data_IF_567634514410
#
_entry.id   IF_567634514410
#
_cell.length_a   1.000
_cell.length_b   1.000
_cell.length_c   1.000
_cell.angle_alpha   90.00
_cell.angle_beta   90.00
_cell.angle_gamma   90.00
#
_symmetry.space_group_name_H-M   'P 1'
#
loop_
_entity.id
_entity.type
_entity.pdbx_description
1 polymer ?
#
# COMPACT_ATOMS: atom_id res chain seq x y z
N UNK A 1 -33.06 25.89 -27.53
CA UNK A 1 -31.82 26.36 -26.68
C UNK A 1 -32.67 27.15 -25.22
N UNK A 2 -32.18 26.26 -24.09
CA UNK A 2 -33.06 26.98 -23.23
C UNK A 2 -32.94 28.23 -22.03
N UNK A 3 -33.47 29.10 -22.23
CA UNK A 3 -33.79 30.42 -21.64
C UNK A 3 -33.50 30.36 -20.06
N UNK A 4 -32.54 31.28 -19.99
CA UNK A 4 -32.25 31.29 -18.30
C UNK A 4 -33.75 32.29 -18.07
N UNK A 5 -34.10 31.45 -17.10
CA UNK A 5 -35.57 31.87 -16.24
C UNK A 5 -35.24 32.29 -14.76
N UNK A 6 -35.19 34.02 -14.76
CA UNK A 6 -35.01 34.83 -13.61
C UNK A 6 -35.82 34.50 -12.01
N UNK A 7 -35.70 33.64 -11.11
CA UNK A 7 -36.26 32.96 -10.48
C UNK A 7 -37.03 34.29 -9.39
N UNK A 8 -36.75 35.49 -9.42
CA UNK A 8 -37.69 36.55 -8.67
C UNK A 8 -38.66 36.96 -9.81
N UNK A 9 -38.65 37.08 -10.51
CA UNK A 9 -40.00 37.41 -11.38
C UNK A 9 -40.43 36.67 -12.64
N UNK A 10 -39.58 35.58 -12.77
CA UNK A 10 -39.96 34.47 -13.95
C UNK A 10 -39.83 35.12 -15.17
N UNK A 11 -39.18 36.33 -15.44
CA UNK A 11 -38.53 37.24 -16.94
C UNK A 11 -37.57 36.07 -17.15
N UNK A 12 -37.72 35.51 -18.86
CA UNK A 12 -36.66 35.08 -19.40
C UNK A 12 -35.73 36.00 -20.20
N UNK A 13 -35.25 37.10 -19.97
CA UNK A 13 -34.17 38.56 -20.13
C UNK A 13 -33.13 38.45 -19.70
N UNK A 14 -32.36 37.75 -19.39
CA UNK A 14 -30.40 38.12 -18.80
C UNK A 14 -29.84 38.07 -19.70
N UNK A 15 -29.03 39.49 -18.96
CA UNK A 15 -28.04 40.01 -20.24
C UNK A 15 -27.00 40.02 -19.55
N UNK A 16 -25.26 39.46 -20.03
CA UNK A 16 -24.66 39.10 -19.12
C UNK A 16 -23.59 40.69 -19.07
N UNK A 17 -23.98 41.56 -18.19
CA UNK A 17 -22.62 42.41 -18.08
C UNK A 17 -21.72 42.60 -16.74
N UNK A 18 -20.73 43.07 -17.27
CA UNK A 18 -19.43 42.98 -15.95
C UNK A 18 -19.14 41.88 -15.06
N UNK A 19 -19.77 40.44 -15.96
CA UNK A 19 -19.26 39.33 -15.35
C UNK A 19 -20.55 38.91 -14.41
N UNK A 20 -21.76 39.37 -14.55
CA UNK A 20 -22.80 38.92 -13.67
C UNK A 20 -23.86 38.68 -14.72
N UNK A 21 -25.19 38.04 -14.56
CA UNK A 21 -26.22 37.77 -15.35
C UNK A 21 -27.38 38.76 -14.86
N UNK A 22 -27.61 39.83 -15.21
CA UNK A 22 -28.68 41.07 -14.76
C UNK A 22 -30.26 40.52 -15.33
N UNK A 23 -31.24 40.58 -14.96
CA UNK A 23 -32.38 40.37 -15.26
C UNK A 23 -33.03 41.65 -15.77
N UNK A 24 -33.71 41.78 -17.19
CA UNK A 24 -33.97 43.02 -17.44
C UNK A 24 -35.11 43.58 -17.00
N UNK A 25 -36.03 42.30 -16.82
CA UNK A 25 -37.34 42.91 -15.82
C UNK A 25 -37.52 43.54 -14.46
N UNK A 26 -36.51 42.75 -13.62
CA UNK A 26 -36.65 43.01 -12.08
C UNK A 26 -35.32 43.52 -11.87
N UNK A 27 -33.95 43.75 -12.64
CA UNK A 27 -32.73 44.00 -12.13
C UNK A 27 -31.96 43.11 -11.11
N UNK A 28 -32.06 42.11 -11.24
CA UNK A 28 -31.96 40.69 -10.10
C UNK A 28 -30.37 40.52 -10.82
N UNK A 29 -29.40 40.49 -10.19
CA UNK A 29 -28.24 39.29 -10.47
C UNK A 29 -27.60 38.37 -10.16
N UNK A 30 -27.08 37.73 -10.80
CA UNK A 30 -26.99 36.47 -10.67
C UNK A 30 -25.57 36.02 -11.00
N UNK A 31 -24.93 35.72 -10.36
CA UNK A 31 -23.29 35.20 -10.66
C UNK A 31 -23.16 33.89 -11.24
N UNK A 32 -21.99 34.39 -12.47
CA UNK A 32 -22.06 33.10 -13.25
C UNK A 32 -22.35 31.83 -12.85
N UNK A 33 -22.07 30.96 -11.16
CA UNK A 33 -21.97 30.08 -10.55
C UNK A 33 -23.86 29.90 -10.30
N UNK A 34 -24.59 30.95 -10.17
CA UNK A 34 -25.70 30.81 -9.85
C UNK A 34 -26.57 30.53 -11.07
N UNK A 35 -26.63 31.17 -12.27
CA UNK A 35 -26.75 31.37 -13.53
C UNK A 35 -26.51 29.68 -14.30
N UNK A 36 -25.44 28.90 -13.62
CA UNK A 36 -25.21 27.65 -14.35
C UNK A 36 -26.07 26.58 -13.08
N UNK A 37 -26.16 27.38 -12.25
CA UNK A 37 -27.34 26.10 -11.36
C UNK A 37 -28.61 26.21 -11.72
N UNK A 38 -29.44 27.54 -12.48
CA UNK A 38 -30.49 27.46 -13.17
C UNK A 38 -30.63 26.98 -14.07
N UNK A 39 -29.31 26.63 -15.21
CA UNK A 39 -29.52 25.72 -16.37
C UNK A 39 -29.14 24.33 -16.31
N UNK A 40 -28.83 23.69 -15.26
CA UNK A 40 -28.77 22.85 -14.55
C UNK A 40 -30.31 21.69 -13.90
N UNK A 41 -30.56 22.92 -13.33
CA UNK A 41 -32.59 22.42 -12.63
C UNK A 41 -33.40 22.12 -13.77
N UNK A 42 -33.44 22.33 -14.96
CA UNK A 42 -33.96 22.54 -16.17
C UNK A 42 -33.82 20.76 -16.62
N UNK A 43 -34.47 19.28 -16.60
CA UNK A 43 -34.14 18.24 -17.26
C UNK A 43 -33.77 18.61 -19.10
N UNK A 44 -32.73 18.53 -19.08
CA UNK A 44 -31.87 18.55 -20.62
C UNK A 44 -32.27 16.58 -21.30
N UNK A 45 -33.45 17.23 -21.85
CA UNK A 45 -33.53 15.54 -22.33
C UNK A 45 -32.61 15.45 -23.20
N UNK A 46 -31.42 14.84 -23.12
CA UNK A 46 -30.27 15.17 -24.07
C UNK A 46 -30.00 13.75 -24.79
N UNK A 47 -30.95 12.82 -25.47
CA UNK A 47 -30.94 11.90 -26.48
C UNK A 47 -29.50 12.12 -26.87
N UNK A 48 -28.95 11.28 -26.44
CA UNK A 48 -27.59 10.79 -26.42
C UNK A 48 -26.79 11.24 -25.28
N UNK A 49 -25.77 9.97 -25.21
CA UNK A 49 -24.73 10.17 -24.03
C UNK A 49 -23.68 11.61 -24.55
N UNK A 50 -23.74 12.35 -23.64
CA UNK A 50 -22.40 13.43 -23.51
C UNK A 50 -21.56 12.88 -22.95
N UNK A 51 -20.16 12.28 -23.58
CA UNK A 51 -19.33 11.77 -23.27
C UNK A 51 -18.34 13.20 -22.53
N UNK A 52 -18.18 13.38 -21.44
CA UNK A 52 -17.24 14.07 -21.16
C UNK A 52 -16.18 13.90 -20.96
N UNK A 53 -15.33 14.51 -21.81
CA UNK A 53 -13.72 14.20 -21.87
C UNK A 53 -12.80 14.96 -20.72
N UNK A 54 -12.86 14.11 -19.79
CA UNK A 54 -12.05 14.57 -18.60
C UNK A 54 -10.61 13.78 -19.25
N UNK A 55 -9.91 13.66 -19.70
CA UNK A 55 -8.82 12.71 -19.73
C UNK A 55 -7.32 14.09 -19.77
N UNK A 56 -7.82 15.44 -19.99
CA UNK A 56 -6.95 16.48 -19.63
C UNK A 56 -6.81 16.96 -17.82
N UNK A 57 -7.99 16.23 -17.28
CA UNK A 57 -7.81 16.11 -15.82
C UNK A 57 -7.40 15.37 -15.44
N UNK A 58 -7.76 14.24 -15.77
CA UNK A 58 -6.94 13.02 -15.38
C UNK A 58 -5.31 13.50 -15.17
N UNK A 59 -4.67 13.74 -16.96
CA UNK A 59 -3.14 13.51 -16.78
C UNK A 59 -2.98 14.91 -15.74
N UNK A 60 -3.74 16.01 -15.24
CA UNK A 60 -3.09 16.73 -14.53
C UNK A 60 -3.12 16.72 -12.95
N UNK A 61 -4.26 15.61 -12.61
CA UNK A 61 -4.23 14.93 -10.99
C UNK A 61 -3.16 13.94 -11.44
N UNK A 62 -3.00 12.84 -12.13
CA UNK A 62 -2.01 11.75 -11.99
C UNK A 62 -0.56 12.98 -11.96
N UNK A 63 -0.07 13.92 -12.86
CA UNK A 63 1.35 14.55 -12.91
C UNK A 63 1.48 15.12 -11.36
N UNK A 64 0.65 15.95 -10.81
CA UNK A 64 0.01 16.08 -9.36
C UNK A 64 0.50 14.59 -8.21
N UNK A 65 -0.08 13.68 -8.34
CA UNK A 65 -0.31 12.76 -7.60
C UNK A 65 1.24 11.80 -8.10
N UNK A 66 1.67 11.63 -8.47
CA UNK A 66 3.16 11.25 -9.22
C UNK A 66 4.33 12.03 -8.38
N UNK A 67 3.97 13.44 -8.18
CA UNK A 67 4.68 14.53 -7.63
C UNK A 67 4.51 14.45 -6.34
N UNK A 68 3.60 14.85 -5.66
CA UNK A 68 3.58 14.34 -4.48
C UNK A 68 3.96 12.80 -3.78
N UNK A 69 3.76 11.58 -4.74
CA UNK A 69 4.71 10.32 -4.40
C UNK A 69 6.17 10.82 -4.18
N UNK A 70 7.05 11.45 -5.45
CA UNK A 70 7.99 11.97 -5.25
C UNK A 70 8.76 12.24 -4.11
N UNK A 71 7.56 12.80 -3.29
CA UNK A 71 8.12 13.89 -2.28
C UNK A 71 7.59 13.11 -0.84
N UNK A 72 6.49 11.98 -1.13
CA UNK A 72 6.27 11.19 0.30
C UNK A 72 5.41 12.08 1.22
N UNK A 73 4.53 12.80 0.52
CA UNK A 73 3.13 13.58 0.63
C UNK A 73 1.98 12.91 0.66
N UNK A 74 1.97 11.94 1.66
CA UNK A 74 0.75 10.87 1.36
C UNK A 74 -0.56 11.40 1.88
N UNK A 75 -0.57 12.49 2.32
CA UNK A 75 -2.34 13.78 1.93
C UNK A 75 -2.86 13.71 0.19
N UNK A 76 -1.82 14.15 -0.14
CA UNK A 76 -1.83 14.85 -1.51
C UNK A 76 -1.49 13.08 -2.26
N UNK A 77 -1.32 12.57 -1.89
CA UNK A 77 -1.07 11.42 -2.80
C UNK A 77 -2.35 10.70 -2.53
N UNK A 78 -2.94 10.34 -1.78
CA UNK A 78 -4.60 9.99 -1.43
C UNK A 78 -5.20 10.80 -1.66
N UNK A 79 -5.15 12.32 -2.04
CA UNK A 79 -5.72 13.46 -2.43
C UNK A 79 -6.03 13.50 -4.13
N UNK A 80 -5.05 13.63 -4.49
CA UNK A 80 -4.97 13.42 -5.93
C UNK A 80 -5.37 12.27 -7.13
N UNK A 81 -4.49 11.01 -6.53
CA UNK A 81 -5.15 9.57 -7.01
C UNK A 81 -6.87 9.47 -6.94
N UNK A 82 -7.32 9.69 -5.55
CA UNK A 82 -8.10 9.88 -5.35
C UNK A 82 -9.35 11.00 -6.43
N UNK A 83 -8.54 11.84 -6.86
CA UNK A 83 -9.61 12.84 -7.81
C UNK A 83 -9.00 11.84 -9.30
N UNK A 84 -8.31 11.19 -9.90
CA UNK A 84 -8.11 10.63 -10.41
C UNK A 84 -9.14 9.51 -10.38
N UNK A 85 -9.56 8.44 -9.24
CA UNK A 85 -10.31 7.71 -9.60
C UNK A 85 -11.58 8.15 -9.76
N UNK A 86 -12.21 9.12 -9.08
CA UNK A 86 -13.05 9.64 -9.84
C UNK A 86 -13.75 10.02 -10.49
N UNK A 87 -12.43 9.93 -11.79
CA UNK A 87 -12.96 10.52 -12.98
C UNK A 87 -12.36 9.31 -14.07
N UNK A 88 -11.72 8.60 -13.56
CA UNK A 88 -11.41 6.95 -13.97
C UNK A 88 -11.50 5.71 -13.37
N UNK A 89 -12.54 5.46 -13.05
CA UNK A 89 -12.83 4.19 -12.08
C UNK A 89 -12.12 3.10 -12.48
N UNK A 90 -11.54 3.05 -13.47
CA UNK A 90 -10.85 1.77 -13.90
C UNK A 90 -9.41 1.71 -14.13
N UNK A 91 -8.75 3.04 -13.44
CA UNK A 91 -7.35 3.39 -13.33
C UNK A 91 -6.88 2.61 -12.54
N UNK A 92 -5.95 1.54 -12.82
CA UNK A 92 -5.03 0.77 -11.82
C UNK A 92 -4.41 1.43 -10.81
N UNK A 93 -3.37 2.43 -11.46
CA UNK A 93 -2.56 3.54 -10.64
C UNK A 93 -3.19 4.03 -9.35
N UNK A 94 -4.40 4.58 -9.86
CA UNK A 94 -5.24 5.33 -9.02
C UNK A 94 -5.94 4.79 -8.07
N UNK A 95 -6.15 3.85 -8.49
CA UNK A 95 -6.99 2.20 -7.36
C UNK A 95 -6.21 2.19 -6.14
N UNK A 96 -5.25 1.40 -6.71
CA UNK A 96 -4.39 1.18 -5.86
C UNK A 96 -3.29 2.50 -4.96
N UNK A 97 -2.62 3.41 -5.91
CA UNK A 97 -2.46 4.58 -4.82
C UNK A 97 -2.97 5.49 -3.96
N UNK A 98 -4.24 5.86 -4.18
CA UNK A 98 -5.34 6.36 -3.03
C UNK A 98 -5.27 5.72 -1.93
N UNK A 99 -5.60 4.33 -1.99
CA UNK A 99 -4.93 3.19 -0.84
C UNK A 99 -4.34 3.34 -0.49
N UNK A 100 -3.04 2.92 -0.97
CA UNK A 100 -1.92 3.32 -0.52
C UNK A 100 -1.04 4.60 0.38
N UNK A 101 -1.71 5.55 0.02
CA UNK A 101 -1.74 7.55 0.40
C UNK A 101 -2.27 7.04 2.15
N UNK A 102 -3.50 6.81 2.11
CA UNK A 102 -4.54 6.48 2.96
C UNK A 102 -3.34 5.24 4.35
N UNK A 103 -3.33 4.16 3.71
CA UNK A 103 -2.07 3.24 4.91
C UNK A 103 -0.96 3.76 5.04
N UNK A 104 -0.18 4.71 4.52
CA UNK A 104 1.03 5.64 4.48
C UNK A 104 0.75 6.63 5.64
N UNK A 105 -0.31 7.26 5.73
CA UNK A 105 -0.68 8.41 6.15
C UNK A 105 -1.18 7.67 8.09
N UNK A 106 -1.82 6.40 8.17
CA UNK A 106 -1.89 5.51 9.04
C UNK A 106 -0.60 5.34 9.93
N UNK A 107 0.10 4.80 9.49
CA UNK A 107 1.26 4.86 9.81
C UNK A 107 2.07 5.52 11.44
N UNK A 108 1.38 7.20 11.19
CA UNK A 108 1.99 8.12 12.06
C UNK A 108 0.65 8.29 13.35
N UNK A 109 -0.65 7.25 12.81
CA UNK A 109 -1.40 6.84 14.15
C UNK A 109 -1.28 5.76 15.03
N UNK A 110 -1.05 6.34 16.82
CA UNK A 110 -0.68 4.82 17.57
C UNK A 110 -2.02 3.98 17.86
N UNK A 111 -2.97 4.31 16.93
CA UNK A 111 -3.81 3.46 17.04
C UNK A 111 -4.07 2.22 16.18
N UNK A 112 -3.21 0.92 16.49
CA UNK A 112 -3.03 -0.09 15.57
C UNK A 112 -4.77 -0.25 14.86
N UNK A 113 -5.72 -0.91 15.20
CA UNK A 113 -7.32 -0.79 14.55
C UNK A 113 -7.37 0.43 13.41
N UNK A 114 -7.07 1.32 13.54
CA UNK A 114 -7.00 2.35 12.24
C UNK A 114 -5.91 2.10 11.40
N UNK A 115 -4.47 1.61 11.53
CA UNK A 115 -3.82 1.02 10.87
C UNK A 115 -3.83 -0.43 9.90
N UNK A 116 -4.76 -1.43 10.82
CA UNK A 116 -5.51 -2.39 10.31
C UNK A 116 -6.36 -2.46 9.26
N UNK A 117 -7.52 -0.98 9.47
CA UNK A 117 -8.24 -0.60 8.45
C UNK A 117 -7.98 -0.07 7.36
N UNK A 118 -6.97 0.98 7.44
CA UNK A 118 -6.86 1.24 6.06
C UNK A 118 -5.59 0.73 5.62
N UNK A 119 -4.90 -0.99 6.26
CA UNK A 119 -4.12 -1.51 5.06
C UNK A 119 -5.02 -2.64 4.35
N UNK A 120 -6.47 -2.79 5.18
CA UNK A 120 -7.78 -3.50 4.92
C UNK A 120 -8.21 -2.67 3.61
N UNK A 121 -8.73 -1.52 3.58
CA UNK A 121 -9.07 -0.93 2.43
C UNK A 121 -8.06 -1.08 0.97
N UNK A 122 -6.29 -0.92 1.31
CA UNK A 122 -5.31 -1.23 0.68
C UNK A 122 -5.73 -2.79 0.20
N UNK A 123 -5.98 -3.71 0.60
CA UNK A 123 -5.86 -5.15 0.39
C UNK A 123 -7.07 -5.50 -0.39
N UNK A 124 -8.00 -4.45 -0.52
CA UNK A 124 -9.13 -4.68 -1.02
C UNK A 124 -9.38 -3.58 -2.74
N UNK A 125 -8.10 -2.51 -2.63
CA UNK A 125 -8.30 -1.96 -3.70
C UNK A 125 -7.08 -2.95 -4.73
N UNK A 126 -6.05 -3.62 -3.90
CA UNK A 126 -5.70 -4.50 -5.02
C UNK A 126 -6.69 -5.72 -5.60
N UNK A 127 -7.01 -6.41 -4.19
CA UNK A 127 -7.66 -7.27 -5.46
C UNK A 127 -8.97 -7.38 -6.82
N UNK A 128 -9.17 -5.92 -6.97
CA UNK A 128 -9.52 -5.38 -7.99
C UNK A 128 -8.20 -5.43 -9.59
N UNK A 129 -7.28 -5.25 -9.03
CA UNK A 129 -6.31 -5.28 -10.16
C UNK A 129 -6.72 -5.83 -11.18
N UNK A 130 -6.75 -7.57 -11.08
CA UNK A 130 -6.95 -8.42 -12.21
C UNK A 130 -7.88 -7.85 -13.02
N UNK A 131 -9.44 -7.58 -12.42
CA UNK A 131 -10.46 -7.03 -13.11
C UNK A 131 -10.22 -5.82 -14.32
N UNK A 132 -9.28 -4.70 -13.55
CA UNK A 132 -9.23 -3.74 -14.19
C UNK A 132 -8.23 -3.90 -15.37
N UNK A 133 -7.22 -5.02 -15.33
CA UNK A 133 -5.68 -5.13 -16.05
C UNK A 133 -6.36 -5.61 -17.65
N UNK A 134 -7.85 -5.90 -17.97
CA UNK A 134 -8.21 -5.72 -19.17
C UNK A 134 -8.81 -4.59 -19.65
N UNK A 135 -9.33 -4.08 -18.56
CA UNK A 135 -10.18 -2.81 -18.98
C UNK A 135 -8.94 -1.45 -19.07
N UNK A 136 -8.63 -1.27 -18.00
CA UNK A 136 -7.33 -0.18 -17.75
C UNK A 136 -6.92 0.62 -19.41
N UNK A 137 -6.82 1.93 -19.51
CA UNK A 137 -6.02 1.91 -20.65
C UNK A 137 -4.75 2.42 -20.44
N UNK A 138 -3.88 1.82 -19.44
CA UNK A 138 -2.44 2.56 -18.81
C UNK A 138 -1.59 1.68 -19.55
N UNK A 139 -0.04 1.91 -19.41
CA UNK A 139 0.96 0.52 -19.63
C UNK A 139 1.04 -0.14 -18.19
N UNK A 140 -0.25 -1.11 -18.51
CA UNK A 140 -0.08 -2.64 -17.49
C UNK A 140 0.98 -2.75 -16.90
N UNK A 141 2.22 -2.61 -18.05
CA UNK A 141 3.58 -3.57 -17.07
C UNK A 141 3.71 -2.05 -16.20
N UNK A 142 4.33 -0.90 -16.64
CA UNK A 142 4.62 0.19 -16.34
C UNK A 142 4.14 0.32 -14.61
N UNK A 143 2.68 0.21 -14.60
CA UNK A 143 1.76 0.51 -13.46
C UNK A 143 1.95 -0.76 -12.35
N UNK A 144 2.53 -2.24 -13.04
CA UNK A 144 2.13 -3.25 -11.74
C UNK A 144 3.73 -2.77 -11.25
N UNK A 145 4.71 -2.48 -12.61
CA UNK A 145 6.07 -2.68 -11.60
C UNK A 145 5.83 -0.95 -10.69
N UNK A 146 5.45 -0.19 -10.91
CA UNK A 146 5.03 1.22 -9.60
C UNK A 146 4.72 0.25 -8.10
N UNK A 147 3.60 -0.44 -8.93
CA UNK A 147 2.88 -0.77 -7.47
C UNK A 147 3.47 -1.50 -6.61
N UNK A 148 4.54 -2.79 -7.55
CA UNK A 148 5.78 -3.11 -6.83
C UNK A 148 6.98 -3.33 -5.89
N UNK A 149 7.24 -1.66 -6.55
CA UNK A 149 8.25 -0.93 -5.93
C UNK A 149 7.76 0.16 -4.78
N UNK A 150 6.22 0.46 -4.82
CA UNK A 150 5.48 1.04 -3.68
C UNK A 150 5.67 -0.20 -2.75
N UNK A 151 4.93 -1.23 -2.89
CA UNK A 151 5.01 -2.04 -1.76
C UNK A 151 6.37 -2.70 -1.10
N UNK A 152 7.52 -2.65 -1.84
CA UNK A 152 8.90 -2.34 -1.16
C UNK A 152 9.16 -1.28 -0.84
N UNK A 153 8.85 -0.45 -1.21
CA UNK A 153 8.91 1.17 -0.42
C UNK A 153 8.41 1.12 0.81
N UNK A 154 6.95 0.63 1.26
CA UNK A 154 6.79 0.48 2.13
C UNK A 154 7.10 0.19 3.36
N UNK A 155 7.91 -1.14 3.18
CA UNK A 155 8.66 -1.56 4.40
C UNK A 155 9.95 -1.11 4.94
N UNK A 156 10.52 0.00 3.47
CA UNK A 156 11.56 0.75 3.93
C UNK A 156 10.89 2.28 5.30
N UNK A 157 10.14 2.47 4.46
CA UNK A 157 9.36 3.30 5.53
C UNK A 157 8.85 3.22 6.94
N UNK A 158 8.19 2.30 7.07
CA UNK A 158 7.79 2.04 7.98
C UNK A 158 8.87 1.51 9.49
N UNK A 159 10.13 1.19 8.63
CA UNK A 159 11.49 0.75 9.69
C UNK A 159 11.43 2.64 10.52
N UNK A 160 11.50 3.56 9.45
CA UNK A 160 11.90 4.71 10.12
C UNK A 160 11.00 5.78 10.77
N UNK A 161 9.94 5.48 10.59
CA UNK A 161 8.72 6.00 11.51
C UNK A 161 8.75 5.16 12.69
N UNK A 162 9.04 4.04 12.87
CA UNK A 162 9.19 3.44 14.59
C UNK A 162 10.11 3.83 15.41
N UNK A 163 11.03 5.23 14.93
CA UNK A 163 12.45 5.72 15.71
C UNK A 163 12.72 7.15 16.02
N UNK A 164 11.90 7.82 15.77
CA UNK A 164 11.47 9.11 16.24
C UNK A 164 10.63 9.26 17.41
N UNK A 165 9.96 8.98 17.98
CA UNK A 165 8.97 9.29 19.11
C UNK A 165 8.93 8.39 20.41
N UNK A 166 8.97 7.41 20.25
CA UNK A 166 8.90 6.70 21.48
C UNK A 166 9.15 4.68 20.88
N UNK A 167 10.30 4.21 21.78
CA UNK A 167 10.97 2.97 20.69
C UNK A 167 9.97 2.29 20.92
N UNK A 168 9.66 2.18 19.34
CA UNK A 168 8.33 1.11 19.06
C UNK A 168 8.87 0.07 19.58
N UNK A 169 7.64 -1.08 20.28
CA UNK A 169 7.82 -1.92 20.36
C UNK A 169 8.31 -2.99 19.30
N UNK A 170 9.04 -4.21 19.90
CA UNK A 170 8.99 -5.52 18.74
C UNK A 170 7.97 -5.35 18.47
N UNK A 171 6.54 -5.77 19.16
CA UNK A 171 5.17 -6.03 18.74
C UNK A 171 4.67 -5.16 18.16
N UNK A 172 5.01 -3.66 17.97
CA UNK A 172 5.20 -2.86 16.55
C UNK A 172 5.18 -3.10 15.33
N UNK A 173 6.37 -3.44 15.60
CA UNK A 173 6.89 -3.60 14.49
C UNK A 173 6.69 -4.76 13.19
N UNK A 174 6.38 -6.26 14.82
CA UNK A 174 6.24 -7.37 14.16
C UNK A 174 4.80 -7.14 13.00
N UNK A 175 3.84 -6.64 14.32
CA UNK A 175 2.52 -6.18 13.33
C UNK A 175 2.60 -5.24 12.44
N UNK A 176 3.62 -4.03 12.23
CA UNK A 176 3.17 -3.49 10.94
C UNK A 176 3.89 -4.60 9.78
N UNK A 177 4.77 -5.39 9.75
CA UNK A 177 5.64 -5.95 8.69
C UNK A 177 4.11 -7.49 8.29
N UNK A 178 3.35 -7.81 9.45
CA UNK A 178 2.37 -8.17 9.36
C UNK A 178 1.56 -7.51 8.15
N UNK A 179 1.07 -6.72 8.86
CA UNK A 179 0.04 -5.70 7.78
C UNK A 179 0.92 -5.74 6.02
N UNK A 180 1.66 -5.46 6.11
CA UNK A 180 3.01 -5.15 4.73
C UNK A 180 2.87 -6.68 3.92
N UNK A 181 2.78 -7.79 4.46
CA UNK A 181 3.26 -9.15 3.94
C UNK A 181 1.57 -9.38 3.44
N UNK A 182 0.64 -8.93 4.07
CA UNK A 182 -0.74 -9.07 3.54
C UNK A 182 -0.93 -8.66 2.63
N UNK A 183 -0.10 -7.07 2.20
CA UNK A 183 -0.22 -6.39 0.94
C UNK A 183 0.23 -7.26 -0.02
N UNK A 184 1.38 -7.42 0.32
CA UNK A 184 2.78 -8.19 -0.71
C UNK A 184 1.60 -9.81 -1.02
N UNK A 185 1.59 -10.34 -0.37
CA UNK A 185 0.55 -11.48 -0.45
C UNK A 185 -0.96 -11.49 -1.32
N UNK A 186 -1.24 -10.15 -1.30
CA UNK A 186 -2.64 -10.03 -2.16
C UNK A 186 -2.21 -9.65 -3.21
N UNK A 187 -1.26 -9.05 -3.48
CA UNK A 187 -0.34 -8.01 -5.22
C UNK A 187 -0.10 -9.52 -5.27
N UNK A 188 0.97 -10.12 -4.81
CA UNK A 188 1.13 -11.78 -5.53
C UNK A 188 0.02 -12.84 -5.89
N UNK A 189 -1.48 -12.55 -5.41
CA UNK A 189 -2.51 -13.58 -5.93
C UNK A 189 -2.59 -13.07 -7.37
N UNK A 190 -3.18 -12.03 -6.93
CA UNK A 190 -3.69 -10.75 -8.13
C UNK A 190 -2.58 -11.41 -9.84
N UNK A 191 -1.30 -11.04 -9.57
CA UNK A 191 -0.24 -11.22 -10.45
C UNK A 191 -0.14 -12.14 -11.07
N UNK A 192 -0.37 -13.60 -10.21
CA UNK A 192 -0.65 -15.21 -10.31
C UNK A 192 -1.44 -14.92 -11.58
N UNK A 193 -2.98 -14.86 -11.07
CA UNK A 193 -4.67 -14.82 -11.91
C UNK A 193 -4.06 -14.15 -13.15
N UNK A 194 -3.42 -12.72 -13.41
CA UNK A 194 -3.21 -11.92 -14.60
C UNK A 194 -2.03 -13.38 -15.32
N UNK A 195 -1.18 -13.83 -14.82
CA UNK A 195 0.20 -14.47 -15.30
C UNK A 195 -0.95 -15.63 -15.75
N UNK A 196 -1.49 -16.48 -15.22
CA UNK A 196 -2.44 -17.22 -16.06
C UNK A 196 -3.45 -17.38 -17.03
N UNK A 197 -3.93 -16.22 -16.79
CA UNK A 197 -4.18 -15.40 -18.41
C UNK A 197 -3.97 -15.08 -19.63
N UNK A 198 -2.64 -14.36 -18.85
CA UNK A 198 -1.39 -13.64 -19.87
C UNK A 198 -0.25 -14.64 -20.00
N UNK A 199 0.19 -15.76 -20.26
CA UNK A 199 1.03 -17.00 -20.28
C UNK A 199 2.37 -16.29 -21.05
N UNK A 200 2.10 -15.64 -22.02
CA UNK A 200 3.39 -15.31 -22.96
C UNK A 200 3.85 -13.83 -22.42
N UNK A 201 3.20 -12.52 -21.03
CA UNK A 201 3.67 -11.77 -20.50
C UNK A 201 4.76 -11.75 -19.42
N UNK A 202 6.34 -11.81 -20.05
CA UNK A 202 7.25 -12.87 -19.13
C UNK A 202 7.46 -11.54 -18.58
N UNK A 203 7.44 -10.60 -18.25
CA UNK A 203 7.80 -9.72 -16.91
C UNK A 203 6.83 -9.70 -15.75
N UNK A 204 5.79 -10.83 -16.01
CA UNK A 204 5.14 -10.89 -14.99
C UNK A 204 5.95 -11.92 -14.02
N UNK A 205 6.52 -13.13 -14.38
CA UNK A 205 7.42 -13.78 -14.14
C UNK A 205 8.37 -13.36 -13.03
N UNK A 206 9.34 -11.81 -13.13
CA UNK A 206 10.00 -11.29 -13.09
C UNK A 206 9.08 -10.63 -11.65
N UNK A 207 7.91 -10.07 -11.60
CA UNK A 207 7.32 -9.09 -10.47
C UNK A 207 7.08 -10.63 -9.17
N UNK A 208 6.33 -11.52 -9.80
CA UNK A 208 5.80 -12.63 -8.86
C UNK A 208 7.02 -13.19 -8.28
N UNK A 209 8.67 -13.26 -9.25
CA UNK A 209 9.63 -13.84 -8.38
C UNK A 209 10.02 -12.86 -7.04
N UNK A 210 9.96 -11.72 -7.14
CA UNK A 210 10.17 -9.50 -6.43
C UNK A 210 9.40 -10.28 -4.97
N UNK A 211 7.61 -10.09 -5.61
CA UNK A 211 6.69 -10.23 -4.55
C UNK A 211 6.92 -11.95 -3.91
N UNK A 212 6.99 -12.79 -4.19
CA UNK A 212 7.46 -14.29 -3.65
C UNK A 212 8.30 -13.93 -2.38
N UNK A 213 8.98 -12.87 -2.21
CA UNK A 213 9.86 -12.85 -0.95
C UNK A 213 8.91 -12.18 -0.19
N UNK A 214 8.19 -13.01 1.44
CA UNK A 214 8.14 -12.34 2.30
C UNK A 214 9.20 -11.61 3.45
N UNK A 215 9.17 -10.78 3.76
CA UNK A 215 9.54 -10.02 4.78
C UNK A 215 9.51 -10.84 6.16
N UNK A 216 10.67 -11.52 7.09
CA UNK A 216 10.66 -12.02 7.87
C UNK A 216 9.99 -10.98 9.09
N UNK A 217 9.07 -11.37 9.87
CA UNK A 217 8.65 -11.11 11.42
C UNK A 217 9.36 -11.42 12.55
N UNK A 218 10.33 -10.51 13.19
CA UNK A 218 10.91 -11.10 14.34
C UNK A 218 12.15 -11.51 13.99
N UNK A 219 13.20 -11.48 14.53
CA UNK A 219 14.17 -11.38 15.10
C UNK A 219 15.40 -12.76 14.82
N UNK A 220 15.04 -13.70 13.66
CA UNK A 220 15.90 -14.79 13.56
C UNK A 220 16.33 -14.66 12.05
N UNK A 221 17.06 -13.14 11.93
CA UNK A 221 17.64 -12.88 10.62
C UNK A 221 18.18 -13.99 10.26
N UNK A 222 19.66 -14.10 10.78
CA UNK A 222 20.71 -15.32 10.41
C UNK A 222 19.66 -16.29 10.42
N UNK A 223 18.84 -16.84 10.89
CA UNK A 223 18.70 -18.25 10.81
C UNK A 223 17.77 -18.23 9.29
N UNK A 224 16.89 -17.34 9.82
CA UNK A 224 16.22 -17.19 8.02
C UNK A 224 17.19 -16.82 6.58
N UNK A 225 17.74 -16.24 7.22
CA UNK A 225 18.89 -15.84 5.82
C UNK A 225 19.20 -17.23 5.03
N UNK A 226 19.54 -18.61 6.50
CA UNK A 226 20.06 -19.69 5.96
C UNK A 226 19.52 -20.66 5.57
N UNK A 227 18.33 -20.73 6.37
CA UNK A 227 17.14 -21.49 6.03
C UNK A 227 16.22 -21.30 4.97
N UNK A 228 16.40 -19.89 4.23
CA UNK A 228 15.66 -19.45 3.06
C UNK A 228 14.29 -19.10 3.93
N UNK A 229 13.40 -19.61 4.89
CA UNK A 229 11.97 -19.18 5.26
C UNK A 229 12.15 -19.02 6.83
N UNK A 230 11.28 -17.87 7.34
CA UNK A 230 11.34 -17.87 8.78
C UNK A 230 9.88 -18.95 9.49
N UNK A 231 9.68 -19.50 8.25
CA UNK A 231 8.34 -20.62 9.19
C UNK A 231 8.82 -21.71 8.23
N UNK A 232 9.80 -22.46 9.19
CA UNK A 232 9.99 -23.41 8.73
C UNK A 232 10.59 -24.16 10.01
N UNK A 233 10.65 -25.87 9.87
CA UNK A 233 10.57 -26.38 11.75
C UNK A 233 12.19 -25.90 12.35
N UNK A 234 13.48 -25.63 11.58
CA UNK A 234 14.47 -25.50 12.12
C UNK A 234 14.61 -23.65 12.98
N UNK A 235 13.54 -22.99 12.19
CA UNK A 235 13.24 -21.36 12.85
C UNK A 235 12.50 -21.43 13.73
N UNK A 236 11.24 -22.39 13.74
CA UNK A 236 10.24 -22.72 14.70
C UNK A 236 11.07 -23.28 16.32
N UNK A 237 12.23 -24.19 15.84
CA UNK A 237 12.38 -24.29 17.23
C UNK A 237 13.28 -23.37 17.73
N UNK A 238 14.16 -22.28 16.57
CA UNK A 238 14.87 -21.36 17.53
C UNK A 238 14.42 -19.92 18.35
N UNK A 239 12.86 -20.01 17.42
CA UNK A 239 12.78 -19.02 17.83
C UNK A 239 11.99 -19.64 19.30
N UNK A 240 11.23 -20.71 19.71
CA UNK A 240 10.21 -21.11 20.42
C UNK A 240 11.54 -21.29 21.68
N UNK A 241 12.71 -21.62 21.76
CA UNK A 241 13.72 -21.40 22.24
C UNK A 241 14.34 -19.72 22.65
N UNK A 242 14.40 -18.83 21.89
CA UNK A 242 14.78 -17.87 21.97
C UNK A 242 13.11 -17.48 22.73
N UNK A 243 11.84 -17.45 22.74
CA UNK A 243 10.88 -16.93 23.58
C UNK A 243 10.93 -17.79 24.84
N UNK A 244 10.80 -18.84 25.10
CA UNK A 244 10.75 -20.12 26.32
C UNK A 244 11.99 -19.91 27.03
N UNK A 245 12.91 -20.03 26.78
CA UNK A 245 14.26 -20.21 27.51
C UNK A 245 15.18 -19.16 28.02
N UNK A 246 15.51 -18.56 26.81
CA UNK A 246 16.26 -17.59 26.35
C UNK A 246 16.14 -15.93 27.06
N UNK A 247 14.70 -15.33 26.69
CA UNK A 247 14.11 -14.65 26.89
C UNK A 247 13.92 -14.27 28.49
N UNK A 248 13.86 -15.76 29.67
CA UNK A 248 13.54 -15.38 30.87
C UNK A 248 14.66 -15.03 31.41
N UNK A 249 15.88 -14.90 31.38
CA UNK A 249 17.25 -14.78 32.01
C UNK A 249 17.78 -13.33 31.55
N UNK A 250 18.25 -12.60 32.17
CA UNK A 250 18.79 -11.22 32.12
C UNK A 250 19.49 -11.33 30.82
N UNK A 251 20.75 -12.26 31.09
CA UNK A 251 21.84 -12.57 29.88
C UNK A 251 21.41 -12.66 28.57
N UNK A 252 20.17 -13.53 28.91
CA UNK A 252 18.97 -14.08 27.62
C UNK A 252 18.93 -13.00 27.17
N UNK A 253 18.12 -11.68 27.64
CA UNK A 253 17.45 -10.30 26.94
C UNK A 253 18.85 -9.79 26.41
N UNK A 254 19.82 -9.53 27.20
CA UNK A 254 21.09 -9.10 26.38
C UNK A 254 21.33 -9.38 25.22
N UNK A 255 21.59 -10.72 25.45
CA UNK A 255 21.53 -11.37 24.25
C UNK A 255 20.98 -10.91 22.97
N UNK A 256 19.25 -11.34 23.37
CA UNK A 256 18.66 -11.09 22.27
C UNK A 256 18.61 -9.22 21.90
N UNK A 257 18.97 -8.70 22.70
CA UNK A 257 18.79 -7.50 21.91
C UNK A 257 20.30 -6.88 21.28
N UNK A 258 21.52 -7.61 21.93
CA UNK A 258 22.74 -7.36 21.17
C UNK A 258 22.33 -8.34 19.89
N UNK A 259 21.85 -9.16 19.42
CA UNK A 259 21.40 -10.16 18.08
C UNK A 259 20.54 -8.90 16.83
N UNK A 260 19.62 -8.48 17.88
CA UNK A 260 19.08 -7.50 16.89
C UNK A 260 18.88 -6.33 16.32
N UNK A 261 20.34 -5.92 17.35
CA UNK A 261 20.78 -4.49 16.42
C UNK A 261 21.70 -4.77 15.88
N UNK A 262 22.75 -6.06 15.83
CA UNK A 262 23.78 -6.25 14.69
C UNK A 262 23.52 -7.43 13.60
N UNK A 263 22.41 -8.22 13.49
CA UNK A 263 22.40 -9.32 12.89
C UNK A 263 21.35 -8.67 11.66
N UNK A 264 20.85 -7.62 11.61
CA UNK A 264 20.04 -6.89 10.07
C UNK A 264 20.90 -6.63 9.65
N UNK A 265 22.03 -5.83 10.30
CA UNK A 265 23.35 -5.18 8.95
C UNK A 265 24.09 -6.35 8.88
N UNK A 266 24.68 -7.55 9.04
CA UNK A 266 24.96 -8.73 8.93
C UNK A 266 24.77 -9.51 7.75
N UNK A 267 23.23 -9.79 7.93
CA UNK A 267 22.54 -10.00 6.79
C UNK A 267 22.00 -9.71 5.82
N UNK A 268 22.23 -8.39 5.84
CA UNK A 268 21.94 -7.42 4.72
C UNK A 268 23.28 -7.23 4.15
N UNK A 269 24.56 -7.12 4.47
CA UNK A 269 25.56 -7.83 3.84
C UNK A 269 25.97 -8.85 3.26
N UNK A 270 26.04 -9.80 4.16
CA UNK A 270 26.47 -11.17 3.82
C UNK A 270 26.01 -12.57 3.78
N UNK A 271 24.50 -12.36 4.25
CA UNK A 271 23.18 -12.93 4.17
C UNK A 271 22.73 -13.83 2.69
N UNK A 272 23.18 -13.03 1.56
CA UNK A 272 23.02 -13.63 0.38
C UNK A 272 24.19 -14.88 -0.17
N UNK A 273 25.76 -14.43 0.76
CA UNK A 273 26.49 -15.01 0.30
C UNK A 273 26.62 -16.57 0.75
N UNK A 274 27.08 -17.90 -0.14
CA UNK A 274 27.22 -18.84 -0.04
C UNK A 274 28.39 -19.49 1.75
N UNK A 275 29.09 -18.68 1.11
CA UNK A 275 29.90 -18.56 2.55
C UNK A 275 29.42 -18.51 3.82
N UNK A 276 28.69 -17.60 4.00
CA UNK A 276 27.95 -17.00 5.14
C UNK A 276 27.34 -18.12 5.69
N UNK A 277 26.39 -18.55 4.35
CA UNK A 277 25.29 -19.38 4.58
C UNK A 277 25.45 -20.70 4.58
N UNK A 278 26.84 -21.28 4.45
CA UNK A 278 27.60 -22.95 4.81
C UNK A 278 28.03 -22.54 6.50
N UNK A 279 28.52 -21.71 6.45
CA UNK A 279 29.32 -21.34 7.37
C UNK A 279 27.92 -21.65 8.88
N UNK A 280 27.41 -20.78 8.56
CA UNK A 280 25.83 -20.11 9.73
C UNK A 280 25.38 -21.84 9.80
N UNK A 281 24.90 -21.88 8.66
CA UNK A 281 23.85 -23.67 8.34
C UNK A 281 24.70 -24.83 9.23
N UNK A 282 25.78 -25.24 9.60
CA UNK A 282 26.29 -26.00 10.37
C UNK A 282 26.75 -25.83 11.84
N UNK A 283 26.43 -24.37 12.16
CA UNK A 283 26.11 -23.73 13.67
C UNK A 283 24.88 -24.16 14.29
N UNK A 284 23.93 -24.00 13.15
CA UNK A 284 22.33 -23.67 13.30
C UNK A 284 21.73 -24.95 13.53
N UNK A 285 22.27 -26.49 12.94
CA UNK A 285 21.62 -26.93 12.40
C UNK A 285 22.30 -27.97 13.91
N UNK A 286 23.85 -28.13 14.26
CA UNK A 286 23.47 -28.54 15.78
C UNK A 286 22.58 -27.97 16.87
N UNK A 287 23.06 -27.08 17.10
CA UNK A 287 21.88 -26.04 17.74
C UNK A 287 20.70 -26.67 17.74
N UNK A 288 19.74 -26.58 16.61
CA UNK A 288 18.74 -27.33 16.33
C UNK A 288 18.52 -28.97 16.96
N UNK A 289 19.17 -29.63 16.43
CA UNK A 289 19.40 -30.70 16.64
C UNK A 289 19.54 -31.09 18.48
N UNK A 290 20.71 -30.14 19.00
CA UNK A 290 20.23 -30.29 20.41
C UNK A 290 19.25 -29.87 21.26
N UNK A 291 18.57 -28.79 20.65
CA UNK A 291 17.22 -28.35 21.43
C UNK A 291 16.43 -29.02 20.67
N UNK A 292 15.80 -29.98 19.77
CA UNK A 292 15.24 -30.93 19.98
C UNK A 292 15.43 -32.09 20.72
N UNK A 293 16.59 -32.21 21.21
CA UNK A 293 16.83 -33.48 21.92
C UNK A 293 16.69 -33.22 23.58
N UNK A 294 16.56 -31.96 23.74
CA UNK A 294 16.66 -31.42 24.84
C UNK A 294 14.83 -30.94 24.87
N UNK A 295 13.74 -31.60 23.64
CA UNK A 295 12.55 -31.50 23.88
C UNK A 295 11.63 -29.87 23.80
N UNK A 296 12.25 -29.28 22.89
CA UNK A 296 11.90 -28.30 21.81
C UNK A 296 11.46 -28.88 20.61
N UNK A 297 9.76 -28.33 20.65
CA UNK A 297 9.00 -28.61 19.45
C UNK A 297 9.60 -28.11 17.86
N UNK A 298 9.46 -28.60 17.17
CA UNK A 298 9.77 -28.07 15.91
C UNK A 298 8.23 -27.90 14.72
N UNK A 299 7.33 -28.24 15.58
CA UNK A 299 5.94 -27.81 14.94
C UNK A 299 6.17 -26.10 14.42
N UNK A 300 4.50 -25.74 13.53
CA UNK A 300 4.83 -24.43 13.46
C UNK A 300 4.38 -23.51 14.75
N UNK A 301 5.29 -22.62 14.98
CA UNK A 301 5.31 -21.61 16.39
C UNK A 301 4.83 -20.04 15.66
N UNK A 302 3.85 -19.29 16.48
CA UNK A 302 3.87 -17.95 16.58
C UNK A 302 4.49 -17.12 17.36
N UNK A 303 4.99 -16.25 17.45
CA UNK A 303 6.21 -15.33 18.33
C UNK A 303 5.26 -14.64 19.13
N UNK A 304 5.78 -14.75 20.34
CA UNK A 304 5.30 -14.39 21.95
C UNK A 304 5.52 -12.67 22.18
N UNK A 305 4.70 -12.35 22.32
CA UNK A 305 4.76 -10.82 22.67
C UNK A 305 5.69 -10.64 24.35
N UNK A 306 6.68 -10.03 24.57
CA UNK A 306 7.52 -9.95 25.29
C UNK A 306 8.21 -8.55 25.66
#
# INVERSE_FOLDING_TARGET
MKRLTCEMCGGTDLIKQDGVFVCQYCGTKYYVEEARKMMIDGTVDVQGTVKIDNSAFVQKYLENARRAYSKEDWEEVEKYYNMVEQNSPNNMEAVFFSSFGKAMLSLTDNEYFKREQKFGVLNRSISVINDYFEVSGENKEEVLRKISDAIEKMYSVTFVYGTETNQPTQADHSYTIRLENSVRAAFLTELKQIKEAHADLTYLDELISKNSKQVSVGGCYVATAVYGSYDCPQVWTLRRYRDCTLSKTWYGRAFIGIYYAVSPTLVKWFGHTDGFKKMWKKKLDRMVARLKSDGVEDTPYEDRDW
#
